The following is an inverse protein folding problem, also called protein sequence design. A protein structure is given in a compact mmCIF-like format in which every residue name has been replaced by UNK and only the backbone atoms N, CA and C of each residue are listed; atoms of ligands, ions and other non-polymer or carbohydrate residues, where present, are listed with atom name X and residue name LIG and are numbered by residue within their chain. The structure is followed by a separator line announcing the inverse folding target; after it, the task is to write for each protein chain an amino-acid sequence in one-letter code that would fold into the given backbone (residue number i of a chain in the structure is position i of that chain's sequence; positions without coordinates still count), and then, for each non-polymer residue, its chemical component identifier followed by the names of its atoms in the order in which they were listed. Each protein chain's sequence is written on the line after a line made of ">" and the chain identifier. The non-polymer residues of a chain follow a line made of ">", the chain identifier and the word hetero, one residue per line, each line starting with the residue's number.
data_IF_399510250175
#
_entry.id   IF_399510250175
#
_cell.length_a   1.000
_cell.length_b   1.000
_cell.length_c   1.000
_cell.angle_alpha   90.00
_cell.angle_beta   90.00
_cell.angle_gamma   90.00
#
_symmetry.space_group_name_H-M   'P 1'
#
loop_
_entity.id
_entity.type
_entity.pdbx_description
1 polymer ?
#
# COMPACT_ATOMS: atom_id res chain seq x y z
N UNK A 1 49.34 6.74 37.93
CA UNK A 1 48.39 6.86 36.41
C UNK A 1 47.31 6.50 36.46
N UNK A 2 46.32 7.34 36.41
CA UNK A 2 45.23 7.44 36.58
C UNK A 2 44.36 6.53 35.71
N UNK A 3 43.37 5.57 36.12
CA UNK A 3 42.47 4.41 34.93
C UNK A 3 41.51 5.61 34.98
N UNK A 4 41.34 5.48 33.78
CA UNK A 4 40.15 5.91 33.07
C UNK A 4 38.30 5.02 33.09
N UNK A 5 37.73 5.78 33.40
CA UNK A 5 36.44 4.55 33.78
C UNK A 5 36.01 4.79 32.97
N UNK A 6 35.63 3.24 32.65
CA UNK A 6 34.65 3.33 31.14
C UNK A 6 33.06 2.73 31.51
N UNK A 7 32.84 3.48 33.05
CA UNK A 7 31.11 3.71 32.80
C UNK A 7 30.15 4.27 32.38
N UNK A 8 31.34 5.09 31.61
CA UNK A 8 30.44 6.65 31.24
C UNK A 8 29.66 6.58 30.01
N UNK A 9 30.49 5.17 29.20
CA UNK A 9 30.13 4.87 27.86
C UNK A 9 27.88 3.83 28.23
N UNK A 10 28.38 2.88 29.12
CA UNK A 10 27.77 2.24 28.98
C UNK A 10 26.01 2.97 29.85
N UNK A 11 26.29 4.14 30.35
CA UNK A 11 25.05 4.70 30.89
C UNK A 11 24.33 5.73 29.67
N UNK A 12 25.22 6.32 28.67
CA UNK A 12 24.94 6.90 27.45
C UNK A 12 24.20 5.67 26.41
N UNK A 13 25.40 4.58 26.19
CA UNK A 13 24.41 3.42 25.41
C UNK A 13 22.97 2.93 25.84
N UNK A 14 22.97 3.25 27.60
CA UNK A 14 21.38 3.21 28.19
C UNK A 14 20.55 4.05 27.36
N UNK A 15 20.52 5.36 27.81
CA UNK A 15 20.01 6.29 26.92
C UNK A 15 19.82 6.19 25.71
N UNK A 16 20.48 5.96 25.27
CA UNK A 16 20.37 5.61 23.56
C UNK A 16 19.46 4.51 23.30
N UNK A 17 19.52 3.62 24.18
CA UNK A 17 18.17 2.56 23.68
C UNK A 17 17.23 3.11 24.00
N UNK A 18 16.67 3.65 25.31
CA UNK A 18 15.69 4.06 25.92
C UNK A 18 14.78 5.12 24.60
N UNK A 19 15.15 6.04 24.37
CA UNK A 19 15.29 7.29 23.17
C UNK A 19 15.23 6.40 22.05
N UNK A 20 15.54 5.35 21.61
CA UNK A 20 15.13 4.87 20.42
C UNK A 20 13.69 4.01 20.94
N UNK A 21 13.96 3.20 21.51
CA UNK A 21 12.31 2.58 21.97
C UNK A 21 11.34 3.20 22.17
N UNK A 22 11.49 4.53 22.55
CA UNK A 22 10.39 5.59 22.79
C UNK A 22 10.24 6.04 21.41
N UNK A 23 10.59 6.46 20.69
CA UNK A 23 10.89 6.61 19.21
C UNK A 23 9.95 5.40 18.83
N UNK A 24 10.37 4.76 18.42
CA UNK A 24 9.44 3.01 18.03
C UNK A 24 8.57 3.62 18.37
N UNK A 25 8.18 3.22 19.70
CA UNK A 25 6.79 3.25 20.42
C UNK A 25 5.35 4.28 19.68
N UNK A 26 6.59 5.38 19.59
CA UNK A 26 5.58 7.13 19.12
C UNK A 26 5.12 6.55 17.55
N UNK A 27 6.24 5.73 16.75
CA UNK A 27 6.00 5.41 15.00
C UNK A 27 5.00 4.27 15.10
N UNK A 28 5.22 3.38 16.15
CA UNK A 28 3.90 2.32 16.01
C UNK A 28 2.51 2.97 16.46
N UNK A 29 2.46 4.16 17.26
CA UNK A 29 1.44 4.51 17.65
C UNK A 29 0.21 5.60 16.34
N UNK A 30 1.57 6.20 15.70
CA UNK A 30 1.91 6.85 14.79
C UNK A 30 0.90 6.01 13.29
N UNK A 31 1.25 5.16 13.71
CA UNK A 31 0.81 3.93 12.23
C UNK A 31 -0.51 3.27 12.29
N UNK A 32 -0.99 3.10 13.82
CA UNK A 32 -1.94 3.00 14.13
C UNK A 32 -3.17 3.60 13.94
N UNK A 33 -2.49 5.28 14.36
CA UNK A 33 -3.34 6.29 13.80
C UNK A 33 -3.81 6.36 12.53
N UNK A 34 -2.91 6.13 11.61
CA UNK A 34 -3.04 5.87 9.98
C UNK A 34 -4.02 5.04 10.05
N UNK A 35 -3.58 3.63 10.01
CA UNK A 35 -4.24 2.53 9.74
C UNK A 35 -5.24 2.75 10.61
N UNK A 36 -6.13 3.51 11.19
CA UNK A 36 -7.25 3.80 11.62
C UNK A 36 -8.32 4.35 10.60
N UNK A 37 -7.59 4.94 9.55
CA UNK A 37 -8.46 5.13 8.37
C UNK A 37 -8.52 3.85 7.35
N UNK A 38 -9.19 2.95 7.64
CA UNK A 38 -8.72 1.51 7.38
C UNK A 38 -8.65 1.47 6.03
N UNK A 39 -7.27 1.27 5.52
CA UNK A 39 -6.28 1.57 4.13
C UNK A 39 -6.97 0.42 3.29
N UNK A 40 -8.06 0.12 3.32
CA UNK A 40 -8.87 -1.14 2.60
C UNK A 40 -10.20 -0.29 1.85
N UNK A 41 -10.04 -0.13 0.27
CA UNK A 41 -11.19 0.47 -0.41
C UNK A 41 -11.38 -0.39 -1.55
N UNK A 42 -12.89 -0.16 -2.23
CA UNK A 42 -13.42 -1.13 -3.34
C UNK A 42 -12.76 -0.09 -4.09
N UNK A 43 -12.68 -1.02 -5.45
CA UNK A 43 -11.96 0.23 -6.83
C UNK A 43 -13.00 1.17 -7.14
N UNK A 44 -14.12 1.22 -6.92
CA UNK A 44 -15.05 2.50 -7.19
C UNK A 44 -13.96 3.91 -5.78
N UNK A 45 -14.32 3.80 -4.57
CA UNK A 45 -13.67 4.12 -3.56
C UNK A 45 -11.99 5.09 -3.88
N UNK A 46 -11.75 3.77 -4.59
CA UNK A 46 -10.02 3.82 -4.89
C UNK A 46 -9.68 5.00 -5.90
N UNK A 47 -10.95 4.71 -7.07
CA UNK A 47 -10.63 5.67 -8.19
C UNK A 47 -11.13 7.29 -7.97
N UNK A 48 -12.27 6.86 -6.84
CA UNK A 48 -12.88 8.36 -6.62
C UNK A 48 -12.00 9.00 -5.80
N UNK A 49 -11.24 8.23 -4.90
CA UNK A 49 -9.90 9.16 -4.21
C UNK A 49 -8.56 9.48 -4.77
N UNK A 50 -7.97 9.03 -6.42
CA UNK A 50 -7.28 9.18 -6.95
C UNK A 50 -7.48 9.82 -8.26
N UNK A 51 -8.97 10.61 -8.37
CA UNK A 51 -8.92 11.12 -9.61
C UNK A 51 -9.07 10.37 -10.64
N UNK A 52 -9.28 8.65 -10.62
CA UNK A 52 -8.81 8.15 -11.76
C UNK A 52 -10.69 7.86 -12.49
N UNK A 53 -10.18 8.58 -13.53
CA UNK A 53 -12.08 8.02 -14.59
C UNK A 53 -11.22 6.40 -15.41
N UNK A 54 -11.80 5.62 -14.78
CA UNK A 54 -11.60 3.97 -15.35
C UNK A 54 -13.10 3.36 -15.90
N UNK A 55 -12.93 3.09 -17.46
CA UNK A 55 -14.86 2.73 -17.98
C UNK A 55 -14.96 1.08 -17.04
N UNK A 56 -15.79 1.04 -17.03
CA UNK A 56 -16.88 -0.49 -16.02
C UNK A 56 -15.53 -1.47 -16.24
N UNK A 57 -15.10 -1.87 -17.81
CA UNK A 57 -14.26 -2.46 -18.19
C UNK A 57 -12.81 -3.05 -17.29
N UNK A 58 -12.65 -1.67 -17.37
CA UNK A 58 -11.53 -1.79 -16.72
C UNK A 58 -11.08 -1.83 -15.25
N UNK A 59 -12.27 -0.90 -14.84
CA UNK A 59 -12.58 -1.55 -13.21
C UNK A 59 -12.32 -3.13 -12.60
N UNK A 60 -13.67 -3.75 -13.82
CA UNK A 60 -13.39 -5.45 -13.56
C UNK A 60 -12.31 -5.89 -13.73
N UNK A 61 -11.28 -5.15 -14.18
CA UNK A 61 -9.61 -5.64 -14.46
C UNK A 61 -9.17 -5.50 -13.28
N UNK A 62 -9.25 -4.37 -12.98
CA UNK A 62 -8.77 -3.80 -11.71
C UNK A 62 -8.81 -4.06 -10.63
N UNK A 63 -9.82 -4.93 -10.31
CA UNK A 63 -10.62 -5.81 -9.12
C UNK A 63 -10.17 -7.15 -9.30
N UNK A 64 -10.01 -7.83 -10.13
CA UNK A 64 -9.20 -8.93 -10.58
C UNK A 64 -7.83 -9.00 -10.14
N UNK A 65 -7.29 -7.77 -10.87
CA UNK A 65 -5.59 -8.05 -10.45
C UNK A 65 -5.47 -7.51 -9.17
N UNK A 66 -6.19 -6.82 -8.43
CA UNK A 66 -6.22 -6.21 -6.59
C UNK A 66 -6.32 -7.99 -6.29
N UNK A 67 -7.33 -8.30 -6.26
CA UNK A 67 -7.50 -9.88 -6.07
C UNK A 67 -6.25 -10.94 -6.19
N UNK A 68 -5.62 -10.86 -7.54
CA UNK A 68 -4.73 -11.58 -7.47
C UNK A 68 -3.68 -11.08 -6.60
N UNK A 69 -3.18 -9.61 -6.48
CA UNK A 69 -2.19 -9.38 -5.76
C UNK A 69 -2.65 -9.68 -3.94
N UNK A 70 -3.81 -9.61 -3.61
CA UNK A 70 -4.01 -10.15 -2.70
C UNK A 70 -3.74 -11.76 -2.18
N UNK A 71 -4.06 -12.53 -3.39
CA UNK A 71 -3.97 -14.08 -2.91
C UNK A 71 -2.10 -14.09 -2.58
N UNK A 72 -1.52 -13.10 -3.93
CA UNK A 72 -0.31 -13.81 -3.84
C UNK A 72 0.79 -13.29 -2.56
N UNK A 73 -0.19 -11.94 -1.71
CA UNK A 73 0.78 -11.87 -0.49
C UNK A 73 0.35 -11.92 0.94
N UNK A 74 -1.14 -13.19 0.77
CA UNK A 74 -1.46 -13.31 1.93
C UNK A 74 -2.34 -12.12 2.64
N UNK A 75 -2.51 -11.05 1.96
CA UNK A 75 -3.83 -9.97 2.12
C UNK A 75 -5.20 -10.83 2.38
N UNK A 76 -6.04 -10.50 3.66
CA UNK A 76 -7.39 -10.60 3.21
C UNK A 76 -7.83 -9.24 2.53
N UNK A 77 -9.26 -10.50 1.79
CA UNK A 77 -10.27 -9.58 0.61
C UNK A 77 -11.69 -9.28 1.41
N UNK A 78 -11.87 -8.46 1.80
CA UNK A 78 -12.97 -7.58 2.75
C UNK A 78 -14.50 -7.84 1.27
N UNK A 79 -15.49 -7.10 2.27
CA UNK A 79 -16.69 -6.99 1.25
C UNK A 79 -17.38 -5.96 1.43
N UNK A 80 -17.96 -4.84 1.25
CA UNK A 80 -18.99 -3.85 1.18
C UNK A 80 -20.10 -4.30 0.26
N UNK A 81 -21.23 -3.74 1.08
CA UNK A 81 -22.39 -2.95 0.33
C UNK A 81 -22.34 -2.31 -0.36
N UNK A 82 -22.30 -2.06 -2.06
CA UNK A 82 -22.47 -0.96 -3.29
C UNK A 82 -24.11 -1.00 -3.23
N UNK A 83 -24.38 0.15 -3.25
CA UNK A 83 -25.71 0.52 -3.65
C UNK A 83 -25.97 0.39 -5.04
N UNK A 84 -25.20 0.60 -6.05
CA UNK A 84 -25.10 0.52 -7.55
C UNK A 84 -24.92 -1.18 -8.10
N UNK A 85 -23.81 -1.73 -7.20
CA UNK A 85 -23.43 -2.92 -7.98
C UNK A 85 -23.92 -4.12 -6.43
N UNK A 86 -24.43 -3.60 -5.35
CA UNK A 86 -24.71 -4.78 -4.99
C UNK A 86 -23.40 -5.36 -4.37
N UNK A 87 -23.06 -6.15 -3.65
CA UNK A 87 -21.98 -6.48 -3.18
C UNK A 87 -20.34 -6.82 -3.64
N UNK A 88 -19.54 -5.69 -3.32
CA UNK A 88 -18.28 -5.52 -3.98
C UNK A 88 -17.00 -5.76 -2.61
N UNK A 89 -15.92 -6.05 -3.51
CA UNK A 89 -15.16 -6.70 -2.88
C UNK A 89 -14.53 -5.39 -2.52
N UNK A 90 -13.51 -5.19 -1.40
CA UNK A 90 -12.65 -4.42 -0.99
C UNK A 90 -11.08 -4.96 -0.18
N UNK A 91 -10.19 -4.06 -1.10
CA UNK A 91 -9.02 -4.40 -0.84
C UNK A 91 -7.72 -3.77 -0.61
N UNK A 92 -7.12 -4.13 0.04
CA UNK A 92 -5.78 -2.80 0.49
C UNK A 92 -5.57 -1.86 0.03
N UNK A 93 -5.32 -0.57 0.04
CA UNK A 93 -4.85 0.32 -0.59
C UNK A 93 -3.71 -0.12 -1.55
N UNK A 94 -2.56 -0.74 -0.95
CA UNK A 94 -1.14 -1.17 -1.27
C UNK A 94 -1.46 -2.54 -2.46
N UNK A 95 -2.69 -2.99 -2.58
CA UNK A 95 -2.79 -3.91 -3.52
C UNK A 95 -3.65 -3.49 -4.96
N UNK A 96 -4.06 -2.16 -4.47
CA UNK A 96 -5.06 -1.63 -5.62
C UNK A 96 -3.88 -0.83 -6.44
N UNK A 97 -2.70 0.01 -5.83
CA UNK A 97 -1.67 0.22 -6.09
C UNK A 97 -1.01 -0.90 -7.17
N UNK A 98 -0.20 -1.64 -6.89
CA UNK A 98 0.05 -2.23 -7.31
C UNK A 98 -0.80 -2.64 -8.64
N UNK A 99 -2.04 -3.22 -8.89
CA UNK A 99 -2.57 -4.43 -9.60
C UNK A 99 -3.01 -2.22 -10.57
N UNK A 100 -3.13 -1.61 -10.34
CA UNK A 100 -3.15 -0.19 -11.07
C UNK A 100 -1.73 -0.01 -12.29
N UNK A 101 -0.93 0.28 -11.02
CA UNK A 101 0.58 0.35 -11.88
C UNK A 101 1.10 -0.89 -13.15
N UNK A 102 0.56 -2.09 -12.82
CA UNK A 102 0.33 -3.45 -13.73
C UNK A 102 -0.12 -3.49 -15.02
N UNK A 103 -1.39 -2.22 -14.84
CA UNK A 103 -2.48 -1.86 -15.79
C UNK A 103 -1.53 -0.84 -16.64
N UNK A 104 -1.63 -0.16 -15.73
CA UNK A 104 -0.48 1.31 -16.66
C UNK A 104 0.60 0.56 -17.72
N UNK A 105 1.32 -0.35 -17.53
CA UNK A 105 2.89 -0.74 -17.96
C UNK A 105 2.40 -1.37 -19.19
N UNK A 106 1.12 -2.10 -19.14
CA UNK A 106 0.45 -2.99 -20.61
C UNK A 106 0.32 -1.40 -21.61
N UNK A 107 -0.08 -0.36 -21.15
CA UNK A 107 -0.09 0.64 -22.40
C UNK A 107 0.85 0.83 -22.97
N UNK A 108 2.08 0.86 -22.45
CA UNK A 108 3.50 1.00 -23.18
C UNK A 108 3.88 0.16 -24.62
N UNK A 109 3.31 -1.34 -24.80
CA UNK A 109 4.09 -1.82 -25.45
C UNK A 109 3.57 -2.46 -26.98
N UNK A 110 2.46 -1.58 -27.05
CA UNK A 110 1.19 -1.41 -28.23
C UNK A 110 1.95 -0.27 -29.15
N UNK A 111 2.50 0.87 -28.72
CA UNK A 111 2.88 1.94 -30.01
C UNK A 111 4.01 1.59 -30.59
N UNK A 112 4.87 0.79 -30.85
CA UNK A 112 6.00 0.77 -32.05
C UNK A 112 6.00 -0.15 -33.34
N UNK A 113 4.56 -0.71 -33.37
CA UNK A 113 4.23 -1.48 -34.58
C UNK A 113 3.36 -1.05 -35.22
N UNK A 114 2.68 0.20 -35.68
CA UNK A 114 2.65 1.40 -36.54
C UNK A 114 3.66 1.71 -37.40
N UNK A 115 4.22 1.11 -38.52
CA UNK A 115 5.04 1.55 -39.53
C UNK A 115 6.26 0.55 -40.04
N UNK A 116 6.02 0.13 -41.02
CA UNK A 116 6.84 -0.02 -41.86
C UNK A 116 6.25 -1.46 -42.77
N UNK A 117 4.70 -1.36 -43.45
CA UNK A 117 4.45 -2.32 -44.98
C UNK A 117 4.44 -1.08 -45.61
N UNK A 118 6.15 -1.70 -46.53
CA UNK A 118 6.29 -0.85 -48.41
C UNK A 118 7.43 -1.99 -48.77
#
# INVERSE_FOLDING_TARGET
>A
MKGHEPKQDLTTLRHAIDALEARQRVLELKLELVAGDSGCYTVKAYCALHHITLPRTQALVLGRLAAVVCRKRGWQIGSAQDETFGRVNVYPEAALDEAHGTMHDQCKLDSTLEGSKA
#
